data_IF_701654483026
#
_entry.id   IF_701654483026
#
_cell.length_a   1.000
_cell.length_b   1.000
_cell.length_c   1.000
_cell.angle_alpha   90.00
_cell.angle_beta   90.00
_cell.angle_gamma   90.00
#
_symmetry.space_group_name_H-M   'P 1'
#
loop_
_entity.id
_entity.type
_entity.pdbx_description
1 polymer ?
#
# COMPACT_ATOMS: atom_id res chain seq x y z
N UNK A 1 -20.34 2.28 9.51
CA UNK A 1 -19.93 3.17 8.58
C UNK A 1 -18.06 3.39 8.34
N UNK A 2 -17.63 3.72 9.76
CA UNK A 2 -16.49 3.85 9.06
C UNK A 2 -15.68 3.11 9.22
N UNK A 3 -15.36 2.27 9.70
CA UNK A 3 -14.75 1.21 9.72
C UNK A 3 -14.84 0.57 8.14
N UNK A 4 -15.60 0.62 7.24
CA UNK A 4 -15.89 0.60 5.79
C UNK A 4 -15.01 1.37 4.95
N UNK A 5 -14.57 2.76 5.06
CA UNK A 5 -13.71 3.53 4.49
C UNK A 5 -12.62 2.76 4.56
N UNK A 6 -12.25 2.60 6.26
CA UNK A 6 -10.60 2.36 6.17
C UNK A 6 -9.76 1.02 5.64
N UNK A 7 -11.35 -0.29 5.65
CA UNK A 7 -11.23 -1.46 4.74
C UNK A 7 -10.97 -0.67 3.17
N UNK A 8 -11.98 -0.33 2.53
CA UNK A 8 -11.58 0.48 1.79
C UNK A 8 -10.17 1.38 0.83
N UNK A 9 -9.74 2.29 1.88
CA UNK A 9 -8.41 3.10 2.23
C UNK A 9 -7.54 1.56 1.97
N UNK A 10 -7.78 0.85 3.09
CA UNK A 10 -6.26 0.06 2.91
C UNK A 10 -6.54 -0.99 1.23
N UNK A 11 -7.36 -1.39 1.28
CA UNK A 11 -7.21 -2.06 -0.56
C UNK A 11 -6.63 -1.52 -1.43
N UNK A 12 -7.25 -0.20 -1.57
CA UNK A 12 -6.43 1.10 -2.50
C UNK A 12 -4.85 0.86 -2.44
N UNK A 13 -4.53 1.22 -1.26
CA UNK A 13 -3.04 1.69 -0.94
C UNK A 13 -2.58 0.18 -0.97
N UNK A 14 -3.26 -1.16 -0.92
CA UNK A 14 -2.04 -2.84 -1.72
C UNK A 14 -2.54 -2.36 -3.21
N UNK A 15 -3.56 -2.29 -3.68
CA UNK A 15 -3.26 -2.48 -5.09
C UNK A 15 -2.61 -0.92 -5.42
N UNK A 16 -2.56 -0.20 -5.24
CA UNK A 16 -1.33 1.04 -5.57
C UNK A 16 0.70 0.48 -5.19
N UNK A 17 0.52 -0.26 -4.01
CA UNK A 17 1.65 -0.66 -3.48
C UNK A 17 2.11 -1.83 -4.76
N UNK A 18 0.94 -2.58 -5.09
CA UNK A 18 1.50 -3.40 -5.92
C UNK A 18 1.65 -2.67 -7.55
N UNK A 19 0.89 -1.79 -7.81
CA UNK A 19 1.40 -0.94 -9.22
C UNK A 19 2.51 -0.20 -8.99
N UNK A 20 3.65 0.24 -7.85
CA UNK A 20 4.62 0.74 -7.59
C UNK A 20 5.74 -0.81 -7.88
N UNK A 21 5.67 -1.75 -7.50
CA UNK A 21 6.08 -2.84 -7.32
C UNK A 21 6.20 -3.26 -9.07
N UNK A 22 5.32 -3.62 -9.69
CA UNK A 22 5.28 -3.67 -11.38
C UNK A 22 6.37 -2.71 -12.07
N UNK A 23 5.92 -1.74 -11.68
CA UNK A 23 6.56 -0.12 -11.95
C UNK A 23 7.81 -0.21 -12.14
N UNK A 24 8.37 -0.62 -10.48
CA UNK A 24 9.64 -0.96 -10.05
C UNK A 24 10.74 -1.67 -11.24
N UNK A 25 9.49 -2.71 -11.34
CA UNK A 25 10.25 -4.08 -11.86
C UNK A 25 10.73 -3.42 -13.78
N UNK A 26 9.95 -2.52 -14.15
CA UNK A 26 9.94 -2.06 -15.74
C UNK A 26 11.32 -1.08 -15.53
N UNK A 27 11.32 0.07 -14.65
CA UNK A 27 12.27 0.89 -14.36
C UNK A 27 13.91 0.02 -14.17
N UNK A 28 13.78 -1.12 -13.51
CA UNK A 28 15.05 -2.19 -13.02
C UNK A 28 15.24 -3.18 -14.24
N UNK A 29 14.60 -3.37 -15.21
CA UNK A 29 14.28 -4.01 -16.70
C UNK A 29 15.28 -2.82 -17.81
N UNK A 30 15.14 -1.64 -17.57
CA UNK A 30 15.57 -0.73 -18.35
C UNK A 30 16.60 -0.19 -17.93
N UNK A 31 17.31 -0.62 -16.94
CA UNK A 31 18.37 -0.08 -16.46
C UNK A 31 18.74 1.43 -15.87
N UNK A 32 17.39 1.63 -15.13
CA UNK A 32 17.11 3.00 -14.49
C UNK A 32 16.74 2.79 -12.53
N UNK A 33 18.22 2.20 -12.34
CA UNK A 33 18.22 1.49 -11.47
C UNK A 33 17.91 2.67 -10.24
N UNK A 34 18.02 3.99 -10.42
CA UNK A 34 17.36 4.73 -8.91
C UNK A 34 15.84 5.27 -8.72
N UNK A 35 15.05 5.22 -10.46
CA UNK A 35 14.05 4.88 -10.49
C UNK A 35 13.11 3.77 -9.82
N UNK A 36 13.69 2.85 -10.45
CA UNK A 36 13.35 1.31 -10.24
C UNK A 36 13.78 1.46 -8.49
N UNK A 37 14.64 2.05 -7.61
CA UNK A 37 15.26 1.63 -6.18
C UNK A 37 13.86 2.96 -5.47
N UNK A 38 13.51 3.74 -6.21
CA UNK A 38 12.08 4.73 -5.21
C UNK A 38 11.15 4.27 -5.18
N UNK A 39 10.75 4.02 -6.75
CA UNK A 39 9.73 3.23 -6.28
C UNK A 39 9.31 1.68 -5.47
N UNK A 40 10.67 0.97 -5.53
CA UNK A 40 10.24 -0.30 -4.67
C UNK A 40 10.41 0.87 -3.18
N UNK A 41 10.96 1.86 -2.39
CA UNK A 41 11.00 2.39 -1.29
C UNK A 41 9.49 3.03 -1.02
N UNK A 42 8.98 3.01 -2.00
CA UNK A 42 7.61 4.15 -2.01
C UNK A 42 6.68 2.73 -1.79
N UNK A 43 7.07 1.91 -2.92
CA UNK A 43 5.83 0.73 -2.36
C UNK A 43 6.02 0.08 -1.30
N UNK A 44 6.88 -0.02 -0.52
CA UNK A 44 7.14 -0.60 0.93
C UNK A 44 6.50 0.40 1.89
N UNK A 45 6.64 1.43 1.71
CA UNK A 45 6.08 2.69 2.70
C UNK A 45 4.15 2.55 2.52
N UNK A 46 4.04 2.31 1.00
CA UNK A 46 2.57 2.39 0.68
C UNK A 46 2.14 1.07 1.66
N UNK A 47 3.08 -0.08 1.53
CA UNK A 47 2.13 -1.05 1.94
C UNK A 47 1.99 -0.96 3.56
N UNK A 48 2.82 -0.46 3.85
CA UNK A 48 3.11 -0.36 5.45
C UNK A 48 1.80 0.41 5.90
N UNK A 49 1.69 1.31 5.06
CA UNK A 49 0.31 2.27 5.52
C UNK A 49 -0.54 1.60 5.19
N UNK A 50 -0.94 0.76 3.94
CA UNK A 50 -2.17 0.13 3.94
C UNK A 50 -2.42 -1.03 4.59
N UNK A 51 -1.43 -1.83 5.58
CA UNK A 51 -1.24 -2.58 6.49
C UNK A 51 -1.86 -2.07 8.22
N UNK A 52 -1.17 -0.60 8.32
CA UNK A 52 -1.77 -0.06 9.87
C UNK A 52 -3.21 0.41 9.31
N UNK A 53 -3.62 0.93 7.99
CA UNK A 53 -5.46 1.24 7.96
C UNK A 53 -6.11 0.08 8.05
N UNK A 54 -5.27 -0.82 7.34
CA UNK A 54 -6.31 -2.48 8.06
C UNK A 54 -6.42 -2.80 9.46
N UNK A 55 -5.57 -2.57 9.64
CA UNK A 55 -5.37 -2.41 11.85
C UNK A 55 -6.25 -2.24 12.46
N UNK A 56 -6.25 -0.45 12.36
CA UNK A 56 -7.37 0.66 12.69
C UNK A 56 -9.06 0.04 12.24
N UNK A 57 -9.09 -0.09 11.17
CA UNK A 57 -10.14 -1.06 10.26
C UNK A 57 -11.10 -2.08 11.30
N UNK A 58 -10.05 -3.27 11.64
CA UNK A 58 -10.12 -4.31 12.93
C UNK A 58 -10.12 -3.40 14.16
N UNK A 59 -9.34 -2.36 14.89
CA UNK A 59 -9.99 -1.65 15.92
C UNK A 59 -10.91 -1.58 16.42
N UNK A 60 -11.23 -0.19 15.05
CA UNK A 60 -12.61 -0.07 15.51
C UNK A 60 -13.76 -0.80 15.09
N UNK A 61 -13.84 -1.87 13.98
CA UNK A 61 -15.11 -2.67 13.78
C UNK A 61 -14.64 -3.36 15.54
N UNK A 62 -13.92 -3.75 15.85
CA UNK A 62 -14.19 -4.57 17.62
C UNK A 62 -15.12 -3.39 18.62
N UNK A 63 -13.89 -2.39 18.56
CA UNK A 63 -14.74 -1.65 19.55
C UNK A 63 -16.42 -1.10 19.16
N UNK A 64 -16.96 -1.30 18.30
CA UNK A 64 -17.79 -1.19 17.80
C UNK A 64 -19.08 -2.00 18.41
N UNK A 65 -18.65 -2.84 18.73
CA UNK A 65 -19.63 -4.28 19.74
C UNK A 65 -19.19 -4.06 21.16
#
# INVERSE_FOLDING_TARGET
MKSFLFWGAALLLLVAALWLFHTSSRFLLDHDYLAGLLHVLVGLAVLRAGVEMARLAVVLKLRSR
#
